data_IF_703389519522
#
_entry.id   IF_703389519522
#
_cell.length_a   1.000
_cell.length_b   1.000
_cell.length_c   1.000
_cell.angle_alpha   90.00
_cell.angle_beta   90.00
_cell.angle_gamma   90.00
#
_symmetry.space_group_name_H-M   'P 1'
#
loop_
_entity.id
_entity.type
_entity.pdbx_description
1 polymer ?
#
# COMPACT_ATOMS: atom_id res chain seq x y z
N UNK A 1 8.91 3.52 -3.70
CA UNK A 1 9.00 3.17 -4.68
C UNK A 1 7.67 3.76 -5.22
N UNK A 2 6.64 4.40 -4.75
CA UNK A 2 5.63 4.92 -4.79
C UNK A 2 5.00 6.04 -5.81
N UNK A 3 5.02 6.07 -6.92
CA UNK A 3 4.81 7.33 -7.79
C UNK A 3 3.42 6.57 -8.80
N UNK A 4 3.35 5.23 -8.84
CA UNK A 4 2.16 4.53 -9.79
C UNK A 4 0.90 4.35 -8.77
N UNK A 5 0.88 4.93 -7.31
CA UNK A 5 -0.33 4.54 -6.10
C UNK A 5 -0.77 5.99 -5.90
N UNK A 6 -1.97 6.18 -6.42
CA UNK A 6 -2.55 7.71 -5.85
C UNK A 6 -3.74 7.13 -4.95
N UNK A 7 -4.16 8.15 -4.01
CA UNK A 7 -4.92 8.94 -3.20
C UNK A 7 -6.04 9.34 -3.63
N UNK A 8 -7.16 9.34 -3.51
CA UNK A 8 -8.02 10.31 -3.32
C UNK A 8 -8.52 10.98 -2.08
N UNK A 9 -7.88 12.21 -2.11
CA UNK A 9 -8.08 12.95 -0.35
C UNK A 9 -8.97 13.82 -0.51
N UNK A 10 -10.09 13.72 -1.05
CA UNK A 10 -11.16 14.90 -1.63
C UNK A 10 -11.62 14.57 0.35
N UNK A 11 -12.29 13.65 0.59
CA UNK A 11 -12.96 13.47 1.86
C UNK A 11 -12.01 13.59 3.00
N UNK A 12 -10.64 13.63 2.66
CA UNK A 12 -9.74 13.41 4.32
C UNK A 12 -9.40 15.54 4.44
N UNK A 13 -9.50 15.84 3.65
CA UNK A 13 -8.87 17.17 4.16
C UNK A 13 -10.37 18.53 4.12
N UNK A 14 -10.30 19.37 5.46
CA UNK A 14 -11.30 20.01 5.72
C UNK A 14 -11.06 21.48 4.57
N UNK A 15 -9.37 22.01 4.40
CA UNK A 15 -9.59 22.97 3.84
C UNK A 15 -8.72 22.55 2.35
N UNK A 16 -8.80 23.24 1.10
CA UNK A 16 -8.12 22.99 0.60
C UNK A 16 -6.30 22.93 0.08
N UNK A 17 -5.94 21.69 -0.03
CA UNK A 17 -4.53 21.30 0.24
C UNK A 17 -3.84 21.87 -0.88
N UNK A 18 -2.43 22.08 -0.94
CA UNK A 18 -1.80 22.15 -1.74
C UNK A 18 -1.60 20.67 -2.51
N UNK A 19 -1.20 20.97 -3.99
CA UNK A 19 -1.24 19.39 -4.37
C UNK A 19 0.46 19.03 -3.96
N UNK A 20 1.26 20.17 -4.08
CA UNK A 20 2.86 19.57 -3.82
C UNK A 20 3.09 19.61 -2.41
N UNK A 21 2.53 20.65 -1.54
CA UNK A 21 3.09 20.67 -0.40
C UNK A 21 1.63 19.92 0.83
N UNK A 22 1.31 18.91 0.80
CA UNK A 22 -0.38 18.37 0.97
C UNK A 22 -0.61 18.92 2.26
N UNK A 23 0.30 19.06 3.08
CA UNK A 23 0.04 19.39 4.33
C UNK A 23 -0.12 21.35 4.82
N UNK A 24 0.45 21.88 3.86
CA UNK A 24 -0.28 23.41 3.42
C UNK A 24 -1.47 23.50 2.64
N UNK A 25 -2.20 24.72 3.50
CA UNK A 25 -3.08 25.14 2.38
C UNK A 25 -3.21 25.50 1.10
N UNK A 26 -3.68 25.32 -0.04
CA UNK A 26 -3.71 25.50 -1.33
C UNK A 26 -2.70 27.03 -1.86
N UNK A 27 -3.04 27.95 -0.85
CA UNK A 27 -2.62 29.75 -1.01
C UNK A 27 -1.36 29.63 -0.10
N UNK A 28 -1.03 28.54 0.93
CA UNK A 28 0.47 28.90 1.71
C UNK A 28 -0.29 29.63 2.68
N UNK A 29 -1.45 29.54 3.16
CA UNK A 29 -1.75 30.38 4.36
C UNK A 29 -1.86 30.24 5.26
N UNK A 30 -1.06 28.92 5.73
CA UNK A 30 -0.71 28.05 7.06
C UNK A 30 -1.42 26.49 6.67
N UNK A 31 -1.18 25.63 7.93
CA UNK A 31 -1.04 24.61 7.46
C UNK A 31 -3.06 23.71 7.37
N UNK A 32 -2.94 22.52 6.10
CA UNK A 32 -4.26 22.10 6.18
C UNK A 32 -5.10 21.37 7.31
N UNK A 33 -5.96 21.95 7.18
CA UNK A 33 -7.09 20.94 8.54
C UNK A 33 -7.47 19.62 7.66
N UNK A 34 -7.17 18.82 8.09
CA UNK A 34 -7.68 17.08 7.98
C UNK A 34 -8.19 16.47 9.16
N UNK A 35 -8.66 15.45 8.34
CA UNK A 35 -9.62 14.21 9.31
C UNK A 35 -8.28 12.83 9.21
N UNK A 36 -8.09 11.97 10.08
CA UNK A 36 -7.29 10.84 10.17
C UNK A 36 -7.68 9.47 8.90
N UNK A 37 -7.19 8.88 8.17
CA UNK A 37 -7.71 7.69 7.45
C UNK A 37 -8.85 6.97 7.99
N UNK A 38 -8.71 6.83 9.20
CA UNK A 38 -9.82 5.77 9.89
C UNK A 38 -11.27 7.15 10.03
N UNK A 39 -11.33 7.81 10.08
CA UNK A 39 -12.09 8.85 10.26
C UNK A 39 -12.89 8.89 9.12
N UNK A 40 -12.31 9.51 7.72
CA UNK A 40 -12.53 9.31 6.70
C UNK A 40 -11.77 8.22 5.86
N UNK A 41 -12.24 7.19 5.41
CA UNK A 41 -11.00 6.37 4.60
C UNK A 41 -11.11 6.52 3.10
N UNK A 42 -9.96 6.56 2.79
CA UNK A 42 -9.35 7.03 1.22
C UNK A 42 -9.90 5.75 0.41
N UNK A 43 -10.04 6.46 -0.67
CA UNK A 43 -9.75 5.42 -2.06
C UNK A 43 -8.49 5.45 -2.88
N UNK A 44 -7.62 3.93 -2.86
CA UNK A 44 -6.18 3.94 -3.56
C UNK A 44 -6.91 3.80 -5.13
N UNK A 45 -6.17 4.11 -5.83
CA UNK A 45 -5.98 3.90 -7.68
C UNK A 45 -4.62 4.34 -8.06
N UNK A 46 -4.45 2.36 -9.09
CA UNK A 46 -3.31 2.37 -9.60
C UNK A 46 -3.21 3.56 -10.70
N UNK A 47 -2.54 3.89 -11.47
CA UNK A 47 -2.41 5.20 -12.00
C UNK A 47 -1.31 5.29 -13.13
N UNK A 48 -1.21 5.75 -14.23
CA UNK A 48 0.01 5.54 -15.21
C UNK A 48 0.34 3.92 -15.93
N UNK A 49 -0.90 4.07 -16.34
CA UNK A 49 -0.58 3.05 -17.56
C UNK A 49 -0.04 2.70 -18.82
N UNK A 50 0.84 4.06 -18.83
CA UNK A 50 1.74 4.06 -19.88
C UNK A 50 2.13 3.00 -20.72
N UNK A 51 2.71 2.23 -19.87
CA UNK A 51 2.96 1.04 -20.36
C UNK A 51 2.22 -0.62 -20.54
N UNK A 52 1.38 -0.25 -19.72
CA UNK A 52 0.40 -1.35 -19.42
C UNK A 52 -0.21 -1.47 -20.46
N UNK A 53 -0.90 -3.23 -20.93
CA UNK A 53 -1.50 -4.21 -21.70
C UNK A 53 -2.78 -4.19 -21.33
N UNK A 54 -3.77 -4.03 -22.46
CA UNK A 54 -5.26 -4.87 -22.05
C UNK A 54 -5.32 -6.18 -22.78
N UNK A 55 -6.00 -6.82 -22.07
CA UNK A 55 -5.86 -8.31 -23.42
C UNK A 55 -7.60 -8.48 -23.36
N UNK A 56 -8.08 -9.50 -23.73
CA UNK A 56 -9.07 -10.30 -23.44
C UNK A 56 -9.02 -10.87 -22.42
N UNK A 57 -10.26 -11.33 -21.82
CA UNK A 57 -10.73 -12.54 -21.00
C UNK A 57 -10.29 -13.93 -20.97
N UNK A 58 -10.48 -14.19 -22.38
CA UNK A 58 -10.19 -15.34 -22.52
C UNK A 58 -8.55 -15.84 -22.72
N UNK A 59 -7.51 -14.83 -22.63
CA UNK A 59 -6.41 -14.93 -22.93
C UNK A 59 -5.68 -14.82 -21.16
N UNK A 60 -5.39 -16.05 -20.92
CA UNK A 60 -4.47 -17.07 -19.85
C UNK A 60 -3.14 -16.23 -19.13
N UNK A 61 -1.90 -16.45 -20.42
CA UNK A 61 -0.67 -16.45 -20.67
C UNK A 61 -0.42 -15.93 -21.80
N UNK A 62 -0.51 -14.72 -21.65
CA UNK A 62 -0.14 -13.18 -22.82
C UNK A 62 1.66 -13.40 -22.46
N UNK A 63 2.43 -13.30 -23.71
CA UNK A 63 3.72 -13.04 -23.68
C UNK A 63 4.55 -11.39 -24.60
N UNK A 64 4.81 -10.97 -23.59
CA UNK A 64 5.05 -9.71 -24.08
C UNK A 64 7.06 -9.33 -23.60
N UNK A 65 7.15 -8.78 -24.40
CA UNK A 65 8.70 -8.47 -24.22
C UNK A 65 8.29 -7.64 -22.79
N UNK A 66 9.91 -7.79 -22.27
CA UNK A 66 9.98 -7.10 -20.96
C UNK A 66 9.68 -5.57 -20.85
N UNK A 67 9.42 -5.15 -20.36
CA UNK A 67 9.09 -3.67 -20.46
C UNK A 67 9.85 -2.89 -18.69
N UNK A 68 10.97 -2.50 -19.22
CA UNK A 68 11.70 -2.11 -17.74
C UNK A 68 11.36 -0.75 -17.19
N UNK A 69 10.25 -0.79 -16.27
CA UNK A 69 9.38 0.34 -15.80
C UNK A 69 10.39 1.09 -14.22
N UNK A 70 9.94 1.45 -13.40
CA UNK A 70 10.46 1.99 -12.50
C UNK A 70 10.91 1.05 -11.31
N UNK A 71 10.26 0.06 -10.92
CA UNK A 71 11.18 -1.40 -10.55
C UNK A 71 11.90 -2.11 -11.34
N UNK A 72 13.07 -2.36 -11.28
CA UNK A 72 14.06 -2.48 -11.61
C UNK A 72 14.54 -4.46 -11.63
N UNK A 73 14.13 -4.30 -10.25
CA UNK A 73 14.37 -5.99 -9.80
C UNK A 73 13.88 -7.05 -9.96
N UNK A 74 12.93 -7.10 -11.03
CA UNK A 74 12.31 -8.12 -11.39
C UNK A 74 13.48 -9.40 -12.05
N UNK A 75 12.94 -10.47 -11.23
CA UNK A 75 14.30 -11.45 -11.76
C UNK A 75 14.27 -11.91 -12.67
N UNK A 76 13.45 -12.61 -13.39
CA UNK A 76 12.97 -12.84 -14.69
C UNK A 76 13.62 -12.11 -15.87
N UNK A 77 13.98 -10.70 -15.55
CA UNK A 77 14.41 -9.87 -16.94
C UNK A 77 15.74 -9.22 -16.58
N UNK A 78 16.50 -10.29 -15.38
CA UNK A 78 17.82 -9.07 -15.42
C UNK A 78 18.78 -10.35 -16.42
N UNK A 79 18.26 -11.89 -16.95
CA UNK A 79 19.05 -12.61 -17.44
C UNK A 79 18.57 -12.81 -19.09
N UNK A 80 17.76 -12.23 -19.32
CA UNK A 80 16.56 -12.61 -20.74
C UNK A 80 16.14 -11.31 -21.09
N UNK A 81 16.01 -11.07 -22.00
CA UNK A 81 14.52 -10.46 -22.91
C UNK A 81 14.14 -11.21 -23.23
N UNK A 82 13.64 -12.83 -23.29
CA UNK A 82 12.66 -13.33 -23.81
C UNK A 82 11.23 -13.04 -23.42
N UNK A 83 9.94 -13.36 -24.13
CA UNK A 83 8.86 -12.62 -24.04
C UNK A 83 8.60 -13.22 -22.66
N UNK A 84 7.80 -12.43 -21.84
CA UNK A 84 7.10 -13.27 -20.38
C UNK A 84 5.65 -12.81 -20.41
N UNK A 85 4.95 -14.06 -19.67
CA UNK A 85 4.22 -13.53 -19.19
C UNK A 85 3.37 -12.71 -18.09
N UNK A 86 3.19 -11.16 -18.00
CA UNK A 86 3.08 -9.92 -17.06
C UNK A 86 2.70 -10.48 -16.01
N UNK A 87 1.52 -11.16 -15.58
CA UNK A 87 0.41 -11.23 -14.61
C UNK A 87 1.38 -12.08 -12.98
N UNK A 88 2.35 -12.78 -13.58
CA UNK A 88 3.74 -12.99 -12.42
C UNK A 88 4.16 -12.02 -12.20
N UNK A 89 4.46 -11.01 -13.01
CA UNK A 89 5.24 -9.84 -12.70
C UNK A 89 4.68 -9.15 -11.69
N UNK A 90 3.13 -8.72 -12.29
CA UNK A 90 2.85 -7.86 -11.86
C UNK A 90 2.10 -7.95 -9.94
N UNK A 91 2.47 -9.66 -9.93
CA UNK A 91 2.60 -9.90 -8.65
C UNK A 91 3.73 -9.48 -8.09
N UNK A 92 5.00 -9.25 -8.21
CA UNK A 92 6.19 -9.41 -7.65
C UNK A 92 6.20 -7.64 -7.40
N UNK A 93 6.10 -7.14 -8.44
CA UNK A 93 5.91 -5.47 -8.31
C UNK A 93 5.28 -5.06 -7.09
N UNK A 94 3.76 -5.89 -6.90
CA UNK A 94 2.90 -4.90 -6.03
C UNK A 94 3.48 -6.06 -4.63
N UNK A 95 4.06 -7.00 -4.62
CA UNK A 95 5.15 -7.20 -3.01
C UNK A 95 6.04 -6.92 -3.35
N UNK A 96 6.46 -6.28 -3.91
CA UNK A 96 8.12 -5.42 -3.75
C UNK A 96 7.63 -3.91 -3.61
N UNK A 97 6.72 -2.96 -3.71
CA UNK A 97 6.03 -2.25 -3.24
C UNK A 97 5.69 -2.08 -1.89
N UNK A 98 4.80 -3.04 -1.57
CA UNK A 98 4.70 -3.75 -0.20
C UNK A 98 5.78 -4.06 0.82
N UNK A 99 6.81 -4.51 0.40
CA UNK A 99 7.94 -5.07 0.87
C UNK A 99 8.68 -3.56 1.20
N UNK A 100 9.32 -2.79 0.38
CA UNK A 100 9.91 -1.56 0.13
C UNK A 100 9.16 -0.59 1.19
N UNK A 101 8.31 -0.25 1.02
CA UNK A 101 7.94 0.90 1.36
C UNK A 101 7.16 0.65 2.89
N UNK A 102 6.53 -0.76 3.39
CA UNK A 102 5.86 -1.00 4.61
C UNK A 102 7.46 -2.10 5.05
N UNK A 103 7.45 -2.98 4.58
CA UNK A 103 8.40 -4.30 5.63
C UNK A 103 9.43 -3.66 5.78
N UNK A 104 10.01 -3.39 5.18
CA UNK A 104 12.04 -2.38 5.21
C UNK A 104 11.70 -1.26 6.08
N UNK A 105 10.71 -0.54 5.95
CA UNK A 105 10.42 0.58 6.22
C UNK A 105 9.72 0.93 7.92
N UNK A 106 9.36 0.00 8.55
CA UNK A 106 8.52 0.04 9.39
C UNK A 106 8.48 -1.32 10.38
N UNK A 107 7.99 -1.44 11.73
CA UNK A 107 7.97 -2.29 12.25
C UNK A 107 5.88 -2.87 12.23
N UNK A 108 5.84 -4.14 12.91
CA UNK A 108 4.66 -3.83 12.97
C UNK A 108 4.22 -5.15 11.68
N UNK A 109 4.66 -4.88 10.61
CA UNK A 109 4.00 -5.66 9.76
C UNK A 109 4.52 -7.15 9.39
N UNK A 110 4.87 -7.71 10.17
CA UNK A 110 5.74 -9.58 10.38
C UNK A 110 4.44 -10.12 9.66
N UNK A 111 3.48 -9.80 10.11
CA UNK A 111 1.96 -10.74 9.77
C UNK A 111 1.93 -10.74 8.17
N UNK A 112 2.87 -10.02 6.97
CA UNK A 112 2.83 -10.05 5.88
C UNK A 112 3.95 -10.96 5.13
N UNK A 113 4.86 -11.16 6.19
CA UNK A 113 5.87 -12.04 6.00
C UNK A 113 5.79 -13.40 4.88
N UNK A 114 4.98 -13.92 5.35
CA UNK A 114 4.48 -15.18 4.44
C UNK A 114 3.86 -14.97 3.20
N UNK A 115 2.86 -14.19 2.82
CA UNK A 115 2.14 -13.67 1.94
C UNK A 115 3.45 -13.25 0.67
N UNK A 116 4.46 -12.19 1.49
CA UNK A 116 5.41 -11.18 0.66
C UNK A 116 6.11 -12.31 -0.27
N UNK A 117 6.73 -13.56 0.86
CA UNK A 117 8.13 -14.40 0.70
C UNK A 117 7.22 -15.24 -0.56
N UNK A 118 6.23 -15.44 -1.35
CA UNK A 118 5.52 -15.90 -1.99
C UNK A 118 5.52 -14.74 -3.71
N UNK A 119 5.17 -13.98 -2.98
CA UNK A 119 4.80 -12.88 -3.91
C UNK A 119 6.03 -12.86 -4.84
N UNK A 120 7.07 -12.75 -3.77
CA UNK A 120 8.43 -12.08 -4.07
C UNK A 120 9.42 -13.73 -4.57
N UNK A 121 8.91 -14.99 -5.15
CA UNK A 121 9.69 -16.06 -5.61
C UNK A 121 10.42 -15.54 -6.45
N UNK A 122 11.67 -15.84 -6.85
CA UNK A 122 12.35 -15.64 -8.06
C UNK A 122 12.04 -16.33 -9.55
N UNK A 123 11.47 -17.40 -9.02
CA UNK A 123 10.50 -18.09 -10.06
C UNK A 123 9.05 -17.51 -10.20
N UNK A 124 8.91 -16.92 -11.34
CA UNK A 124 7.60 -16.21 -11.37
C UNK A 124 6.71 -17.43 -11.88
N UNK A 125 6.44 -19.12 -12.19
CA UNK A 125 6.27 -20.27 -11.97
C UNK A 125 4.87 -20.17 -10.24
N UNK A 126 6.23 -19.92 -9.60
CA UNK A 126 6.01 -20.11 -8.29
C UNK A 126 5.10 -19.03 -7.29
N UNK A 127 4.76 -17.90 -7.67
CA UNK A 127 3.95 -16.79 -7.54
C UNK A 127 3.05 -17.12 -7.87
N UNK A 128 2.10 -16.70 -6.34
CA UNK A 128 0.62 -16.94 -6.35
C UNK A 128 0.04 -16.04 -7.40
N UNK A 129 -1.02 -16.32 -7.76
CA UNK A 129 -2.36 -15.51 -8.74
C UNK A 129 -2.89 -14.53 -7.82
N UNK A 130 -2.95 -13.24 -8.17
CA UNK A 130 -3.52 -12.03 -7.90
C UNK A 130 -4.95 -12.40 -7.20
N UNK A 131 -5.92 -13.07 -7.64
CA UNK A 131 -7.28 -13.88 -6.83
C UNK A 131 -6.60 -14.58 -5.61
N UNK A 132 -5.89 -15.49 -5.48
CA UNK A 132 -4.92 -15.92 -4.42
C UNK A 132 -4.44 -15.45 -3.20
N UNK A 133 -3.67 -13.96 -3.70
CA UNK A 133 -3.17 -12.69 -2.63
C UNK A 133 -4.03 -11.95 -2.62
N UNK A 134 -5.32 -11.54 -2.75
CA UNK A 134 -6.73 -11.17 -2.45
C UNK A 134 -7.12 -11.72 -1.50
N UNK A 135 -7.29 -13.31 -1.67
CA UNK A 135 -8.02 -14.22 -0.94
C UNK A 135 -7.22 -14.02 0.49
N UNK A 136 -5.98 -14.63 0.71
CA UNK A 136 -4.81 -14.89 1.20
C UNK A 136 -4.61 -13.73 2.46
N UNK A 137 -4.77 -12.35 1.82
CA UNK A 137 -4.80 -11.33 2.72
C UNK A 137 -6.20 -11.17 3.21
N UNK A 138 -7.14 -11.27 2.67
CA UNK A 138 -8.40 -11.42 3.32
C UNK A 138 -8.14 -12.06 4.46
N UNK A 139 -7.62 -13.20 4.01
CA UNK A 139 -7.59 -14.22 5.55
C UNK A 139 -6.90 -13.68 6.69
N UNK A 140 -5.43 -12.87 6.30
CA UNK A 140 -4.80 -12.53 7.00
C UNK A 140 -5.39 -11.39 8.39
N UNK A 141 -5.68 -10.37 7.20
CA UNK A 141 -6.49 -9.28 7.93
C UNK A 141 -7.40 -10.28 8.69
N UNK A 142 -8.70 -10.70 8.55
CA UNK A 142 -9.66 -10.82 9.48
C UNK A 142 -9.11 -11.86 10.61
N UNK A 143 -7.92 -12.64 10.47
CA UNK A 143 -7.28 -13.21 11.89
C UNK A 143 -6.28 -12.01 12.89
N UNK A 144 -6.67 -10.98 12.11
CA UNK A 144 -5.89 -9.72 12.95
C UNK A 144 -6.96 -9.39 14.10
N UNK A 145 -6.29 -9.08 15.65
CA UNK A 145 -7.00 -8.44 16.53
C UNK A 145 -7.64 -6.60 16.15
N UNK A 146 -8.45 -6.23 16.70
CA UNK A 146 -9.17 -4.94 16.46
C UNK A 146 -8.08 -4.13 17.22
N UNK A 147 -7.23 -4.44 18.19
CA UNK A 147 -6.24 -3.71 18.72
C UNK A 147 -4.60 -3.83 17.71
N UNK A 148 -4.28 -4.88 16.91
CA UNK A 148 -3.46 -4.70 15.52
C UNK A 148 -3.80 -4.11 14.73
N UNK A 149 -4.92 -4.09 13.92
CA UNK A 149 -5.52 -3.08 13.26
C UNK A 149 -5.52 -1.86 13.86
N UNK A 150 -5.52 -1.46 14.80
CA UNK A 150 -5.36 -0.22 15.19
C UNK A 150 -4.26 0.53 15.58
N UNK A 151 -3.03 -0.67 15.74
CA UNK A 151 -1.36 -0.08 16.09
C UNK A 151 -1.06 1.12 15.03
N UNK A 152 -0.32 1.56 15.58
CA UNK A 152 0.95 2.72 14.65
C UNK A 152 1.85 2.02 14.19
N UNK A 153 1.71 2.84 12.91
CA UNK A 153 2.55 2.43 11.88
C UNK A 153 3.97 2.71 12.72
N UNK A 154 5.05 1.98 13.32
CA UNK A 154 6.46 2.96 13.75
C UNK A 154 7.53 2.44 12.65
N UNK A 155 8.37 3.29 12.08
CA UNK A 155 9.22 3.84 11.72
C UNK A 155 10.28 3.27 12.19
N UNK A 156 11.14 2.15 11.61
CA UNK A 156 12.70 1.77 12.13
C UNK A 156 13.32 2.78 12.69
N UNK A 157 13.38 3.95 11.92
CA UNK A 157 14.73 4.98 12.43
C UNK A 157 13.94 6.08 13.16
N UNK A 158 12.79 5.86 13.83
CA UNK A 158 12.41 6.99 14.37
C UNK A 158 12.69 7.63 15.43
N UNK A 159 12.95 8.60 16.26
CA UNK A 159 13.93 9.19 17.08
C UNK A 159 12.92 8.92 18.16
N UNK A 160 13.69 8.95 19.38
CA UNK A 160 13.07 8.95 21.23
C UNK A 160 12.09 9.30 21.37
N UNK A 161 12.58 10.57 21.51
CA UNK A 161 11.06 12.21 21.20
C UNK A 161 10.35 12.35 20.11
N UNK A 162 10.62 11.55 19.14
CA UNK A 162 8.83 11.12 17.87
C UNK A 162 8.51 10.10 18.46
N UNK A 163 8.70 9.04 18.76
CA UNK A 163 8.24 8.05 19.42
C UNK A 163 7.50 8.19 20.73
N UNK A 164 7.74 9.05 21.82
CA UNK A 164 7.11 9.77 22.66
C UNK A 164 5.89 10.11 22.21
N UNK A 165 6.29 11.50 21.65
CA UNK A 165 5.17 12.22 21.03
C UNK A 165 4.19 11.55 20.16
N UNK A 166 4.42 10.54 18.87
CA UNK A 166 3.61 9.67 18.18
C UNK A 166 3.08 8.62 18.91
N UNK A 167 3.51 8.33 19.82
CA UNK A 167 3.09 6.75 20.86
C UNK A 167 1.64 7.61 21.60
N UNK A 168 1.62 8.63 22.48
CA UNK A 168 0.85 9.80 22.69
C UNK A 168 0.08 10.44 22.24
N UNK A 169 0.42 10.58 21.49
CA UNK A 169 -0.87 11.15 20.53
C UNK A 169 -1.78 9.56 19.73
N UNK A 170 -1.07 8.70 19.60
CA UNK A 170 -2.00 7.35 18.98
C UNK A 170 -2.80 7.26 20.10
N UNK A 171 -2.11 6.73 21.09
CA UNK A 171 -3.10 6.44 22.56
C UNK A 171 -4.34 7.16 22.64
N UNK A 172 -3.85 8.34 22.93
CA UNK A 172 -5.17 9.32 22.51
C UNK A 172 -6.29 9.43 21.82
N UNK A 173 -5.73 9.24 20.06
CA UNK A 173 -6.78 8.72 19.83
C UNK A 173 -7.45 7.39 19.53
N UNK A 174 -6.51 6.62 19.54
CA UNK A 174 -7.48 5.20 19.48
C UNK A 174 -8.26 5.09 20.68
N UNK A 175 -8.49 5.66 22.03
CA UNK A 175 -9.05 5.78 23.19
C UNK A 175 -10.69 6.34 22.36
N UNK A 176 -10.30 7.35 21.98
CA UNK A 176 -11.53 8.36 21.36
C UNK A 176 -12.25 7.83 19.81
N UNK A 177 -11.41 6.83 18.97
CA UNK A 177 -11.96 5.65 18.41
C UNK A 177 -12.37 4.65 18.96
N UNK A 178 -12.24 4.17 20.17
CA UNK A 178 -13.10 2.80 20.88
C UNK A 178 -14.31 3.47 21.40
N UNK A 179 -14.27 4.76 22.29
CA UNK A 179 -15.20 5.44 22.83
C UNK A 179 -16.60 6.32 21.61
N UNK A 180 -15.99 6.35 20.57
CA UNK A 180 -16.70 6.28 19.65
C UNK A 180 -17.27 5.40 18.79
N UNK A 181 -16.97 4.33 19.17
CA UNK A 181 -17.13 2.55 18.30
C UNK A 181 -16.54 2.74 16.44
N UNK A 182 -15.58 3.64 16.26
CA UNK A 182 -15.29 3.59 14.66
C UNK A 182 -14.64 2.10 14.66
N UNK A 183 -15.29 1.60 13.57
CA UNK A 183 -13.86 0.24 13.16
C UNK A 183 -12.75 0.19 13.19
N UNK A 184 -11.95 -0.39 13.16
CA UNK A 184 -10.61 -0.55 13.13
C UNK A 184 -10.34 -0.44 11.82
N UNK A 185 -10.96 -1.26 10.79
CA UNK A 185 -10.95 -1.40 9.28
C UNK A 185 -12.44 0.11 8.67
N UNK A 186 -12.16 1.33 8.88
CA UNK A 186 -13.24 2.20 7.70
C UNK A 186 -13.93 1.31 6.36
N UNK A 187 -14.58 1.15 5.98
CA UNK A 187 -14.75 0.92 4.77
C UNK A 187 -15.77 2.60 4.19
N UNK A 188 -15.16 3.14 2.82
CA UNK A 188 -15.57 4.04 2.10
C UNK A 188 -16.46 3.89 2.13
N UNK A 189 -17.62 5.47 2.23
CA UNK A 189 -18.74 5.73 1.93
C UNK A 189 -18.89 5.46 0.28
N UNK A 190 -19.99 4.71 0.24
CA UNK A 190 -20.20 4.03 -1.44
C UNK A 190 -20.08 5.61 -2.10
#
# INVERSE_FOLDING_TARGET
>A
MTLNIMMDARQLYIDDFHPVHSFMKRKFSGFARYKTRTQRPPKYFFIDFGISRHYDASVKHPLEDPIWGGDKTVPEFQNSNEPRDPFPTDVYYIGNVIREDFLLTSLGFEFMVPLLADMLQDDPSRRPTMDEVVQRFDSIRAGLSAGKLRSRVVERHESAMERVTRATAHWARRVWFVVRRVPAIPTPSS
#
